data_IF_509956079687
#
_entry.id   IF_509956079687
#
_cell.length_a   1.000
_cell.length_b   1.000
_cell.length_c   1.000
_cell.angle_alpha   90.00
_cell.angle_beta   90.00
_cell.angle_gamma   90.00
#
_symmetry.space_group_name_H-M   'P 1'
#
loop_
_entity.id
_entity.type
_entity.pdbx_description
1 polymer ?
#
# COMPACT_ATOMS: atom_id res chain seq x y z
N UNK A 1 17.48 -10.83 39.11
CA UNK A 1 18.31 -11.27 38.03
C UNK A 1 17.16 -10.71 37.42
N UNK A 2 17.26 -9.70 36.29
CA UNK A 2 16.34 -10.40 35.19
C UNK A 2 16.05 -11.08 34.08
N UNK A 3 14.76 -12.00 33.85
CA UNK A 3 14.68 -12.72 32.66
C UNK A 3 15.07 -12.05 31.22
N UNK A 4 16.66 -12.35 30.70
CA UNK A 4 16.73 -11.67 29.44
C UNK A 4 15.35 -12.03 28.07
N UNK A 5 14.55 -11.09 27.89
CA UNK A 5 13.71 -11.96 26.94
C UNK A 5 14.43 -12.25 26.09
N UNK A 6 13.68 -13.30 25.11
CA UNK A 6 14.50 -14.07 24.15
C UNK A 6 14.07 -13.45 23.19
N UNK A 7 15.00 -12.62 22.12
CA UNK A 7 15.18 -12.37 20.93
C UNK A 7 14.23 -13.17 19.75
N UNK A 8 13.03 -12.67 19.34
CA UNK A 8 12.25 -13.51 18.27
C UNK A 8 12.50 -13.45 16.70
N UNK A 9 12.33 -13.96 15.59
CA UNK A 9 12.62 -13.51 14.58
C UNK A 9 11.13 -12.67 14.11
N UNK A 10 11.04 -11.25 13.56
CA UNK A 10 10.05 -10.81 13.22
C UNK A 10 9.29 -11.39 11.85
N UNK A 11 8.09 -11.56 11.35
CA UNK A 11 7.74 -11.49 10.26
C UNK A 11 7.66 -10.62 9.33
N UNK A 12 7.44 -11.24 8.13
CA UNK A 12 7.97 -10.08 6.50
C UNK A 12 6.57 -9.92 6.68
N UNK A 13 6.31 -8.56 5.99
CA UNK A 13 5.35 -7.78 6.14
C UNK A 13 4.74 -7.36 4.91
N UNK A 14 3.69 -7.60 4.74
CA UNK A 14 3.03 -6.53 2.75
C UNK A 14 2.06 -5.71 2.97
N UNK A 15 2.48 -4.88 2.41
CA UNK A 15 0.90 -3.28 3.31
C UNK A 15 0.86 -3.24 1.40
N UNK A 16 -0.32 -3.04 1.10
CA UNK A 16 -1.12 -2.65 0.14
C UNK A 16 -2.08 -1.53 0.40
N UNK A 17 -2.14 -0.66 -0.64
CA UNK A 17 -3.65 0.17 -1.00
C UNK A 17 -4.30 -0.18 -1.48
N UNK A 18 -5.60 0.28 -0.99
CA UNK A 18 -7.06 -0.58 -1.58
C UNK A 18 -6.84 0.53 -3.40
N UNK A 19 -6.21 2.10 -2.86
CA UNK A 19 -6.18 2.55 -4.85
C UNK A 19 -5.05 1.93 -5.46
N UNK A 20 -5.10 1.04 -6.15
CA UNK A 20 -4.52 1.13 -7.28
C UNK A 20 -3.40 1.69 -7.99
N UNK A 21 -4.29 3.02 -8.48
CA UNK A 21 -3.72 4.16 -9.34
C UNK A 21 -3.38 5.53 -8.45
N UNK A 22 -2.25 6.01 -8.28
CA UNK A 22 -2.38 7.46 -7.72
C UNK A 22 -3.42 7.86 -9.01
N UNK A 23 -4.41 9.69 -8.30
CA UNK A 23 -5.01 10.56 -8.50
C UNK A 23 -3.71 11.21 -9.33
N UNK A 24 -2.36 11.69 -9.18
CA UNK A 24 -1.75 12.70 -10.28
C UNK A 24 -1.33 11.72 -11.23
N UNK A 25 -1.21 10.39 -11.53
CA UNK A 25 -1.22 9.75 -12.92
C UNK A 25 -2.32 10.20 -13.58
N UNK A 26 -3.52 10.32 -13.30
CA UNK A 26 -4.79 10.36 -13.81
C UNK A 26 -4.92 11.98 -14.60
N UNK A 27 -4.53 12.75 -13.51
CA UNK A 27 -4.44 14.16 -13.44
C UNK A 27 -3.76 14.68 -14.65
N UNK A 28 -2.09 14.27 -15.21
CA UNK A 28 -1.31 14.95 -15.70
C UNK A 28 -0.96 13.82 -16.56
N UNK A 29 -1.19 12.78 -16.81
CA UNK A 29 -0.20 12.09 -17.90
C UNK A 29 -1.44 11.16 -18.76
N UNK A 30 -2.79 11.00 -18.40
CA UNK A 30 -4.39 10.63 -19.27
C UNK A 30 -4.54 12.04 -20.27
N UNK A 31 -4.35 12.27 -21.20
CA UNK A 31 -4.73 13.17 -22.34
C UNK A 31 -5.82 13.47 -23.07
N UNK A 32 -7.24 12.76 -22.01
CA UNK A 32 -8.46 12.40 -21.90
C UNK A 32 -8.63 13.11 -20.61
N UNK A 33 -8.24 13.18 -19.26
CA UNK A 33 -8.75 13.00 -18.08
C UNK A 33 -8.43 14.19 -17.14
N UNK A 34 -8.56 15.38 -17.53
CA UNK A 34 -8.69 16.76 -16.53
C UNK A 34 -9.46 16.50 -15.66
N UNK A 35 -8.73 15.75 -14.96
CA UNK A 35 -9.59 16.05 -13.66
C UNK A 35 -8.88 16.83 -12.29
N UNK A 36 -9.46 17.88 -12.29
CA UNK A 36 -9.19 18.69 -11.33
C UNK A 36 -9.16 18.17 -9.30
N UNK A 37 -9.89 17.38 -9.26
CA UNK A 37 -10.24 16.12 -7.98
C UNK A 37 -10.70 14.82 -8.55
N UNK A 38 -9.95 13.63 -7.65
CA UNK A 38 -10.33 12.42 -8.11
C UNK A 38 -11.21 11.89 -7.32
N UNK A 39 -11.83 12.55 -5.95
CA UNK A 39 -12.64 12.46 -5.06
C UNK A 39 -14.20 12.40 -5.95
N UNK A 40 -14.55 12.85 -6.56
CA UNK A 40 -15.75 13.27 -7.29
C UNK A 40 -15.73 13.01 -8.96
N UNK A 41 -15.57 11.70 -9.43
CA UNK A 41 -15.24 11.36 -10.97
C UNK A 41 -16.45 11.89 -11.61
N UNK A 42 -17.60 11.95 -11.14
CA UNK A 42 -18.73 12.22 -11.55
C UNK A 42 -19.52 13.41 -11.97
N UNK A 43 -18.37 14.67 -10.90
CA UNK A 43 -18.54 16.02 -11.55
C UNK A 43 -18.14 16.65 -12.96
N UNK A 44 -16.74 16.04 -13.68
CA UNK A 44 -15.98 16.40 -13.78
C UNK A 44 -14.80 15.86 -14.95
N UNK A 45 -15.22 14.79 -15.00
CA UNK A 45 -14.66 13.76 -16.16
C UNK A 45 -15.66 14.23 -17.66
N UNK A 46 -14.53 13.95 -18.85
CA UNK A 46 -15.33 14.04 -19.81
C UNK A 46 -15.98 12.45 -19.62
N UNK A 47 -16.51 11.93 -20.99
CA UNK A 47 -17.33 10.56 -20.94
C UNK A 47 -15.70 9.55 -21.60
N UNK A 48 -14.96 10.06 -21.86
CA UNK A 48 -13.86 9.33 -22.37
C UNK A 48 -13.06 9.44 -20.82
N UNK A 49 -12.90 10.22 -20.54
CA UNK A 49 -11.99 10.39 -19.20
C UNK A 49 -12.97 9.12 -18.14
N UNK A 50 -14.12 9.50 -18.06
CA UNK A 50 -15.04 7.98 -17.39
C UNK A 50 -15.08 6.74 -17.71
N UNK A 51 -14.81 6.46 -19.09
CA UNK A 51 -14.71 5.64 -19.87
C UNK A 51 -13.35 4.69 -19.40
N UNK A 52 -12.39 5.42 -18.94
CA UNK A 52 -11.20 5.09 -19.01
C UNK A 52 -10.91 4.89 -17.69
N UNK A 53 -11.27 5.72 -16.46
CA UNK A 53 -11.02 4.72 -15.40
C UNK A 53 -12.19 4.00 -15.33
N UNK A 54 -13.44 3.50 -15.36
CA UNK A 54 -14.23 2.70 -15.48
C UNK A 54 -13.71 1.51 -16.41
N UNK A 55 -13.11 1.48 -17.41
CA UNK A 55 -12.29 0.39 -18.52
C UNK A 55 -11.22 0.16 -17.36
N UNK A 56 -10.44 0.63 -16.83
CA UNK A 56 -9.14 0.12 -16.06
C UNK A 56 -9.68 -0.59 -15.09
N UNK A 57 -10.54 -1.76 -15.39
CA UNK A 57 -10.64 -2.76 -14.20
C UNK A 57 -9.65 -3.79 -14.39
N UNK A 58 -9.88 -4.70 -13.48
CA UNK A 58 -8.84 -5.62 -13.29
C UNK A 58 -7.90 -6.43 -14.66
N UNK A 59 -9.11 -6.55 -15.63
CA UNK A 59 -8.63 -7.31 -16.60
C UNK A 59 -7.85 -6.03 -17.75
N UNK A 60 -7.91 -4.81 -18.02
CA UNK A 60 -7.16 -4.31 -18.62
C UNK A 60 -6.04 -3.73 -17.97
N UNK A 61 -5.80 -3.43 -16.55
CA UNK A 61 -4.46 -3.32 -15.99
C UNK A 61 -4.05 -4.46 -15.39
N UNK A 62 -4.29 -5.65 -15.87
CA UNK A 62 -3.62 -6.38 -15.65
C UNK A 62 -2.77 -6.77 -16.83
N UNK A 63 -3.06 -6.15 -18.20
CA UNK A 63 -2.27 -6.47 -19.64
C UNK A 63 -1.52 -5.18 -19.27
N UNK A 64 -1.03 -4.39 -19.04
CA UNK A 64 0.11 -3.34 -18.61
C UNK A 64 1.40 -4.26 -18.00
N UNK A 65 2.67 -3.80 -18.25
CA UNK A 65 3.77 -4.11 -18.45
C UNK A 65 3.59 -4.15 -16.76
N UNK A 66 4.59 -4.53 -15.74
CA UNK A 66 4.92 -4.41 -14.34
C UNK A 66 5.52 -3.20 -14.16
N UNK A 67 5.98 -2.79 -14.95
CA UNK A 67 7.00 -1.34 -15.23
C UNK A 67 5.96 -0.61 -15.46
N UNK A 68 4.96 -0.48 -16.04
CA UNK A 68 3.66 0.33 -16.34
C UNK A 68 3.24 0.64 -14.86
N UNK A 69 2.67 -0.68 -14.37
CA UNK A 69 1.93 -0.96 -13.50
C UNK A 69 2.46 0.08 -12.32
N UNK A 70 3.82 -0.31 -11.80
CA UNK A 70 4.56 0.48 -10.81
C UNK A 70 4.26 2.01 -11.05
N UNK A 71 4.66 2.50 -12.34
CA UNK A 71 4.74 3.60 -12.51
C UNK A 71 3.37 4.29 -12.48
N UNK A 72 2.53 3.69 -12.42
CA UNK A 72 0.72 4.71 -11.92
C UNK A 72 0.03 3.99 -10.82
N UNK A 73 0.68 3.37 -9.85
CA UNK A 73 0.42 2.98 -8.71
C UNK A 73 0.69 3.93 -7.66
N UNK A 74 0.37 3.48 -6.60
CA UNK A 74 0.66 4.47 -5.23
C UNK A 74 2.13 4.68 -5.18
N UNK A 75 2.57 5.64 -4.10
CA UNK A 75 4.21 5.30 -3.93
C UNK A 75 3.79 5.85 -2.75
N UNK A 76 5.26 5.24 -2.02
CA UNK A 76 5.36 4.81 -0.26
C UNK A 76 5.26 6.02 0.21
N UNK A 77 5.56 6.95 -0.35
CA UNK A 77 6.24 8.01 0.15
C UNK A 77 4.46 9.43 0.63
N UNK A 78 3.72 8.97 -0.39
CA UNK A 78 2.14 8.90 -0.11
C UNK A 78 1.46 8.39 0.98
N UNK A 79 2.18 7.31 1.55
CA UNK A 79 1.63 5.90 1.76
C UNK A 79 2.09 5.88 3.60
N UNK A 80 3.55 5.63 3.93
CA UNK A 80 4.11 5.20 4.96
C UNK A 80 4.44 6.60 5.64
N UNK A 81 4.14 6.88 6.91
CA UNK A 81 4.74 8.47 7.62
C UNK A 81 5.83 8.17 8.93
N UNK A 82 5.22 7.28 9.57
CA UNK A 82 6.48 7.10 10.06
C UNK A 82 6.20 5.49 10.37
N UNK A 83 7.75 4.98 10.75
CA UNK A 83 8.14 3.82 10.90
C UNK A 83 9.45 3.57 12.14
N UNK A 84 8.78 2.66 13.24
CA UNK A 84 10.10 2.64 14.32
C UNK A 84 10.06 0.94 14.48
N UNK A 85 10.89 0.48 14.43
CA UNK A 85 11.65 -0.65 14.85
C UNK A 85 12.66 -0.98 16.10
N UNK A 86 12.29 -1.63 17.28
CA UNK A 86 12.69 -1.25 18.41
C UNK A 86 13.49 0.14 19.00
N UNK A 87 12.65 1.31 18.64
CA UNK A 87 12.67 2.48 18.76
C UNK A 87 13.60 2.93 17.85
N UNK A 88 14.12 2.53 17.10
CA UNK A 88 14.68 3.22 15.18
C UNK A 88 14.07 3.67 14.39
N UNK A 89 14.38 4.47 13.72
CA UNK A 89 13.85 4.49 12.11
C UNK A 89 13.94 3.35 11.21
N UNK A 90 13.11 2.90 10.75
CA UNK A 90 12.98 2.14 10.12
C UNK A 90 12.29 2.28 8.33
N UNK A 91 12.33 3.33 8.09
CA UNK A 91 11.64 4.21 6.74
C UNK A 91 12.59 3.37 5.33
N UNK A 92 13.84 3.17 5.23
CA UNK A 92 14.34 2.96 4.14
C UNK A 92 14.81 1.74 4.17
N UNK A 93 13.75 0.44 5.05
CA UNK A 93 13.80 -0.84 4.49
C UNK A 93 12.48 -1.31 4.13
N UNK A 94 12.02 -0.04 3.95
CA UNK A 94 10.86 -0.94 3.21
C UNK A 94 11.04 -0.66 1.40
N UNK A 95 12.05 0.03 1.08
CA UNK A 95 11.92 0.37 -0.44
C UNK A 95 12.51 -0.89 -1.30
N UNK A 96 12.94 -2.13 -0.37
CA UNK A 96 14.02 -3.11 -1.04
C UNK A 96 12.87 -4.01 -2.11
N UNK A 97 11.39 -4.44 -1.86
CA UNK A 97 10.14 -5.13 -2.51
C UNK A 97 9.01 -4.27 -2.65
N UNK A 98 8.78 -3.82 -4.01
CA UNK A 98 8.08 -3.49 -4.53
C UNK A 98 7.25 -4.75 -5.16
N UNK A 99 6.42 -5.21 -4.37
CA UNK A 99 5.02 -5.73 -5.15
C UNK A 99 3.91 -5.63 -6.05
N UNK A 100 4.17 -5.53 -7.23
CA UNK A 100 2.88 -5.17 -7.79
C UNK A 100 1.68 -5.86 -8.44
N UNK A 101 0.61 -5.86 -7.81
CA UNK A 101 -0.77 -6.89 -8.08
C UNK A 101 -2.10 -6.15 -8.87
N UNK A 102 -2.53 -7.15 -9.77
CA UNK A 102 -3.58 -6.63 -10.28
C UNK A 102 -4.59 -6.19 -9.44
N UNK A 103 -5.00 -6.45 -8.63
CA UNK A 103 -5.85 -5.87 -7.65
C UNK A 103 -5.40 -4.70 -6.50
N UNK A 104 -4.25 -4.52 -6.34
CA UNK A 104 -3.88 -3.87 -5.28
C UNK A 104 -3.29 -2.25 -5.90
N UNK A 105 -2.15 -2.88 -6.48
CA UNK A 105 -0.98 -2.02 -7.46
C UNK A 105 -0.09 -2.10 -6.54
N UNK A 106 1.01 -0.82 -6.79
CA UNK A 106 1.76 -0.79 -5.47
C UNK A 106 1.58 -1.80 -4.02
N UNK A 107 2.36 -2.57 -3.63
CA UNK A 107 2.42 -3.34 -2.63
C UNK A 107 4.03 -2.52 -1.99
N UNK A 108 4.38 -2.58 -0.57
CA UNK A 108 5.73 -2.41 -0.32
C UNK A 108 5.59 -3.52 0.88
N UNK A 109 6.87 -3.82 0.96
CA UNK A 109 7.44 -4.93 1.63
C UNK A 109 8.58 -4.50 2.63
N UNK A 110 8.12 -5.34 4.06
CA UNK A 110 9.25 -4.99 5.13
C UNK A 110 9.82 -6.51 5.31
N UNK A 111 11.17 -6.76 5.50
CA UNK A 111 11.28 -7.79 6.37
C UNK A 111 11.51 -9.27 5.51
N UNK A 112 11.45 -9.08 3.93
CA UNK A 112 11.29 -10.32 3.33
C UNK A 112 12.54 -11.47 3.44
N UNK A 113 13.83 -11.00 3.82
CA UNK A 113 15.03 -11.32 4.57
C UNK A 113 15.15 -12.38 5.24
N UNK A 114 14.01 -11.74 6.70
CA UNK A 114 13.76 -12.37 7.60
C UNK A 114 15.38 -11.87 8.37
N UNK A 115 15.86 -10.97 8.50
CA UNK A 115 16.98 -10.77 8.99
C UNK A 115 16.67 -10.22 9.97
N UNK A 116 14.97 -9.49 10.44
CA UNK A 116 15.37 -8.79 11.38
C UNK A 116 14.97 -9.66 13.00
N UNK A 117 15.02 -9.12 14.22
CA UNK A 117 14.77 -9.80 15.46
C UNK A 117 14.55 -8.89 16.83
N UNK A 118 13.10 -9.04 16.98
CA UNK A 118 12.26 -8.30 17.96
C UNK A 118 12.19 -8.48 19.58
N UNK A 119 12.10 -8.22 20.75
CA UNK A 119 11.82 -8.88 21.90
C UNK A 119 10.70 -8.91 21.61
N UNK A 120 9.72 -9.87 22.62
CA UNK A 120 8.62 -9.46 23.07
C UNK A 120 8.10 -8.71 23.77
N UNK A 121 7.03 -7.47 23.49
CA UNK A 121 6.53 -6.14 23.97
C UNK A 121 6.36 -5.40 23.06
N UNK A 122 5.19 -4.63 23.32
CA UNK A 122 4.44 -3.79 22.35
C UNK A 122 5.52 -2.40 22.10
N UNK A 123 6.06 -2.35 23.03
CA UNK A 123 7.43 -1.38 22.54
C UNK A 123 8.36 -1.73 21.66
N UNK A 124 8.53 -3.15 22.27
CA UNK A 124 9.89 -3.76 21.45
C UNK A 124 9.86 -4.26 19.84
N UNK A 125 8.41 -4.18 19.64
CA UNK A 125 7.57 -4.62 18.08
C UNK A 125 7.66 -3.22 17.33
N UNK A 126 7.44 -3.34 16.25
CA UNK A 126 7.35 -2.46 15.20
C UNK A 126 6.14 -1.76 14.86
N UNK A 127 6.07 -0.14 14.98
CA UNK A 127 5.13 1.00 14.28
C UNK A 127 5.17 1.25 13.50
N UNK A 128 3.92 1.30 13.08
CA UNK A 128 3.96 2.16 11.01
C UNK A 128 2.71 3.30 11.49
N UNK A 129 2.77 3.92 10.94
CA UNK A 129 1.83 5.12 10.87
C UNK A 129 1.69 5.28 9.45
N UNK A 130 0.53 5.23 9.04
CA UNK A 130 0.34 5.50 7.86
C UNK A 130 -0.08 7.06 7.27
N UNK A 131 -0.26 7.94 6.21
CA UNK A 131 -0.89 8.65 5.95
C UNK A 131 -1.84 8.18 4.57
N UNK A 132 -2.77 8.27 4.12
CA UNK A 132 -3.29 8.10 2.94
C UNK A 132 -3.74 9.50 2.57
N UNK A 133 -2.91 9.71 1.46
CA UNK A 133 -3.35 11.56 0.70
C UNK A 133 -4.64 11.18 0.29
N UNK A 134 -5.48 11.63 0.61
CA UNK A 134 -6.93 11.79 -0.37
C UNK A 134 -6.94 12.07 -1.09
N UNK A 135 -6.07 13.38 -1.31
CA UNK A 135 -6.21 13.43 -3.17
C UNK A 135 -5.64 12.98 -4.06
N UNK A 136 -4.67 11.72 -3.63
CA UNK A 136 -4.17 10.92 -4.43
C UNK A 136 -5.09 9.57 -4.55
N UNK A 137 -6.29 9.23 -3.41
CA UNK A 137 -6.86 8.20 -3.69
C UNK A 137 -7.95 8.66 -5.14
N UNK A 138 -8.66 7.46 -5.60
CA UNK A 138 -9.63 7.55 -6.56
C UNK A 138 -10.68 6.79 -6.17
N UNK A 139 -11.87 8.04 -6.10
CA UNK A 139 -13.31 7.76 -5.12
C UNK A 139 -13.83 6.93 -6.57
N UNK A 140 -15.22 6.50 -6.10
CA UNK A 140 -16.41 5.83 -7.07
C UNK A 140 -16.44 5.46 -8.09
N UNK A 141 -15.01 5.44 -8.77
CA UNK A 141 -14.70 4.82 -10.01
C UNK A 141 -13.92 3.14 -9.89
N UNK A 142 -12.80 3.19 -9.70
CA UNK A 142 -11.94 1.84 -9.10
C UNK A 142 -12.59 1.42 -8.15
N UNK A 143 -12.57 2.31 -6.66
CA UNK A 143 -12.42 1.83 -5.27
C UNK A 143 -13.55 2.61 -4.57
N UNK A 144 -14.37 2.20 -3.76
CA UNK A 144 -15.52 2.48 -2.84
C UNK A 144 -15.21 2.44 -1.59
N UNK A 145 -13.38 2.62 -1.32
CA UNK A 145 -12.91 2.17 -0.19
C UNK A 145 -11.65 3.23 0.12
N UNK A 146 -11.12 3.85 0.93
CA UNK A 146 -10.02 4.01 1.44
C UNK A 146 -9.28 3.63 2.72
N UNK A 147 -8.18 3.13 2.55
CA UNK A 147 -7.31 2.20 3.43
C UNK A 147 -6.05 1.58 3.11
N UNK A 148 -5.75 0.48 3.80
CA UNK A 148 -4.48 -0.99 3.72
C UNK A 148 -5.13 -1.88 3.86
N UNK A 149 -4.45 -2.42 3.11
CA UNK A 149 -4.64 -4.04 3.67
C UNK A 149 -3.58 -4.32 3.81
N UNK A 150 -3.09 -5.59 5.00
CA UNK A 150 -1.85 -5.84 5.83
C UNK A 150 -1.56 -7.16 5.68
N UNK A 151 -0.95 -7.91 5.46
CA UNK A 151 -0.24 -9.11 5.59
C UNK A 151 0.90 -9.47 6.29
N UNK A 152 0.97 -10.53 7.70
CA UNK A 152 2.36 -10.46 7.98
C UNK A 152 2.67 -12.77 7.40
N UNK A 153 3.57 -12.98 6.77
CA UNK A 153 3.67 -13.94 6.60
C UNK A 153 5.81 -14.25 6.58
N UNK A 154 5.62 -15.39 6.57
CA UNK A 154 7.13 -15.86 6.76
C UNK A 154 8.04 -15.19 5.47
N UNK A 155 9.44 -14.89 5.96
CA UNK A 155 10.39 -14.54 4.75
C UNK A 155 10.55 -15.48 3.99
N UNK A 156 10.49 -14.48 2.92
CA UNK A 156 10.94 -15.54 1.44
C UNK A 156 9.40 -16.03 0.65
N UNK A 157 8.21 -16.01 1.45
CA UNK A 157 7.01 -16.52 0.98
C UNK A 157 6.03 -15.33 0.38
N UNK A 158 5.68 -15.73 -0.73
CA UNK A 158 4.66 -14.88 -1.58
C UNK A 158 3.54 -15.06 -0.25
N UNK A 159 3.35 -13.11 -0.47
CA UNK A 159 2.39 -12.53 0.12
C UNK A 159 1.07 -13.10 -0.25
N UNK A 160 -0.10 -13.56 0.66
CA UNK A 160 -1.58 -14.08 -0.04
C UNK A 160 -1.87 -13.17 0.86
N UNK A 161 -1.94 -11.84 0.39
CA UNK A 161 -3.12 -10.13 0.46
C UNK A 161 -4.16 -10.41 0.43
N UNK A 162 -4.77 -11.03 -0.19
CA UNK A 162 -6.16 -11.13 -0.46
C UNK A 162 -7.12 -12.29 0.29
N UNK A 163 -6.26 -13.16 0.82
CA UNK A 163 -6.48 -13.98 1.40
C UNK A 163 -6.50 -14.17 2.60
N UNK A 164 -5.16 -13.59 3.21
CA UNK A 164 -4.81 -13.56 4.69
C UNK A 164 -4.48 -12.43 4.99
N UNK A 165 -4.48 -11.13 3.99
CA UNK A 165 -4.79 -9.93 4.45
C UNK A 165 -5.88 -9.09 5.33
N UNK A 166 -5.60 -8.27 6.42
CA UNK A 166 -6.67 -7.25 7.28
C UNK A 166 -6.28 -6.10 6.63
N UNK A 167 -7.82 -5.83 6.61
CA UNK A 167 -7.99 -4.53 6.54
C UNK A 167 -7.73 -3.41 7.69
N UNK A 168 -6.86 -2.77 7.46
CA UNK A 168 -6.66 -1.17 8.22
C UNK A 168 -7.11 0.25 7.70
N UNK A 169 -8.52 0.82 8.47
CA UNK A 169 -8.60 2.35 7.55
C UNK A 169 -7.78 3.65 8.42
N UNK A 170 -7.94 4.71 7.47
CA UNK A 170 -8.30 5.90 8.49
C UNK A 170 -8.89 6.17 10.19
N UNK A 171 -7.77 6.26 10.56
CA UNK A 171 -8.21 6.38 11.74
C UNK A 171 -8.90 5.59 12.76
N UNK A 172 -7.95 4.34 12.62
CA UNK A 172 -7.65 3.36 13.51
C UNK A 172 -6.72 3.13 13.64
N UNK A 173 -6.53 2.44 14.84
CA UNK A 173 -5.21 1.42 15.38
C UNK A 173 -5.19 -0.25 15.61
N UNK A 174 -4.23 -0.82 14.51
CA UNK A 174 -4.64 -2.35 14.87
C UNK A 174 -3.22 -3.02 15.30
N UNK A 175 -3.51 -3.48 16.36
CA UNK A 175 -2.33 -4.87 16.82
C UNK A 175 -2.34 -6.15 16.63
N UNK A 176 -1.30 -6.61 15.75
CA UNK A 176 -1.08 -7.45 14.93
C UNK A 176 -0.52 -9.23 15.92
#
# INVERSE_FOLDING_TARGET
KGRRSLRQYFPAITICPYNKIKCSYLQRDLENCYLTNCSNLWNIASWDCFLVVHYMRMELYGQLQQTDRQRIGMEREVMVKLCTINHSPCSGYFDAQTINTVSRGNCFGFNYNGSFQVRAGPEEGMSLEFFLARNESVWHSMNNKVGLRVVLHQPNEVPLIEELGRDVFPGSSHEF
#
